data_IF_277321022211
#
_entry.id   IF_277321022211
#
_cell.length_a   1.000
_cell.length_b   1.000
_cell.length_c   1.000
_cell.angle_alpha   90.00
_cell.angle_beta   90.00
_cell.angle_gamma   90.00
#
_symmetry.space_group_name_H-M   'P 1'
#
loop_
_entity.id
_entity.type
_entity.pdbx_description
1 polymer ?
#
# COMPACT_ATOMS: atom_id res chain seq x y z
N UNK A 1 -30.56 14.86 2.84
CA UNK A 1 -30.05 13.50 3.63
C UNK A 1 -28.38 13.89 3.61
N UNK A 2 -28.10 14.13 5.19
CA UNK A 2 -26.42 13.82 5.23
C UNK A 2 -25.67 12.98 5.53
N UNK A 3 -24.85 12.49 4.44
CA UNK A 3 -24.11 11.65 4.19
C UNK A 3 -23.11 11.29 5.57
N UNK A 4 -23.61 10.39 6.16
CA UNK A 4 -22.87 10.00 7.44
C UNK A 4 -21.44 9.74 6.60
N UNK A 5 -20.75 10.72 7.04
CA UNK A 5 -19.20 10.53 6.65
C UNK A 5 -18.67 9.12 7.91
N UNK A 6 -18.73 8.37 7.07
CA UNK A 6 -18.11 6.92 7.86
C UNK A 6 -16.73 7.79 8.03
N UNK A 7 -16.10 7.46 9.14
CA UNK A 7 -14.56 7.83 9.70
C UNK A 7 -14.23 6.59 9.28
N UNK A 8 -13.40 6.98 8.25
CA UNK A 8 -12.44 6.22 7.74
C UNK A 8 -11.15 6.16 8.54
N UNK A 9 -11.69 4.67 9.62
CA UNK A 9 -10.82 4.22 10.20
C UNK A 9 -10.01 2.94 9.46
N UNK A 10 -8.44 3.39 9.06
CA UNK A 10 -7.39 3.26 8.86
C UNK A 10 -7.28 1.94 9.97
N UNK A 11 -7.17 0.54 9.60
CA UNK A 11 -6.92 -0.83 10.30
C UNK A 11 -5.92 -0.67 11.58
N UNK A 12 -5.67 -0.97 12.73
CA UNK A 12 -4.49 -1.05 13.63
C UNK A 12 -3.36 -1.70 13.06
N UNK A 13 -3.82 -2.99 12.46
CA UNK A 13 -2.65 -3.63 11.63
C UNK A 13 -3.73 -4.04 10.53
N UNK A 14 -2.57 -4.40 9.68
CA UNK A 14 -2.92 -4.90 8.09
C UNK A 14 -1.37 -5.72 7.74
N UNK A 15 -2.48 -6.96 7.39
CA UNK A 15 -1.66 -8.34 6.21
C UNK A 15 -0.85 -7.36 5.28
N UNK A 16 0.72 -7.68 4.85
CA UNK A 16 1.15 -7.68 3.80
C UNK A 16 1.89 -9.19 3.16
N UNK A 17 1.05 -9.08 2.19
CA UNK A 17 1.43 -9.92 1.10
C UNK A 17 2.62 -10.05 -0.18
N UNK A 18 3.59 -10.25 -0.71
CA UNK A 18 4.43 -9.69 -1.97
C UNK A 18 3.78 -10.57 -3.10
N UNK A 19 3.04 -10.22 -4.17
CA UNK A 19 2.58 -10.51 -5.24
C UNK A 19 3.17 -10.43 -6.49
N UNK A 20 4.43 -9.75 -6.73
CA UNK A 20 5.51 -9.44 -6.99
C UNK A 20 6.56 -10.75 -7.25
N UNK A 21 7.22 -10.96 -6.54
CA UNK A 21 8.10 -12.35 -6.54
C UNK A 21 9.43 -12.10 -5.87
N UNK A 22 10.49 -11.62 -6.25
CA UNK A 22 11.81 -11.15 -5.95
C UNK A 22 11.68 -9.94 -6.10
N UNK A 23 12.13 -9.08 -5.05
CA UNK A 23 12.90 -7.92 -4.93
C UNK A 23 13.41 -7.24 -6.81
N UNK A 24 12.97 -6.60 -7.41
CA UNK A 24 13.57 -6.79 -8.43
C UNK A 24 15.41 -6.12 -8.78
N UNK A 25 16.26 -5.79 -9.61
CA UNK A 25 17.70 -5.62 -9.38
C UNK A 25 17.60 -4.09 -9.53
N UNK A 26 16.63 -3.51 -10.29
CA UNK A 26 16.68 -1.99 -10.68
C UNK A 26 15.99 -1.32 -9.67
N UNK A 27 15.44 -2.15 -8.98
CA UNK A 27 14.84 -1.54 -7.23
C UNK A 27 15.40 0.29 -6.92
N UNK A 28 14.88 1.36 -6.95
CA UNK A 28 15.54 2.22 -6.47
C UNK A 28 15.29 2.27 -4.86
N UNK A 29 16.71 2.64 -3.89
CA UNK A 29 16.35 2.81 -2.59
C UNK A 29 16.68 3.97 -2.27
N UNK A 30 15.56 4.44 -1.21
CA UNK A 30 15.82 6.07 -0.81
C UNK A 30 16.09 5.95 1.17
N UNK A 31 17.11 5.74 1.90
CA UNK A 31 16.99 5.61 3.41
C UNK A 31 16.32 3.98 3.23
N UNK A 32 15.56 4.24 4.08
CA UNK A 32 14.93 2.57 4.34
C UNK A 32 13.52 2.30 3.45
N UNK A 33 13.46 3.11 2.46
CA UNK A 33 12.51 2.66 1.76
C UNK A 33 13.09 2.24 -0.04
N UNK A 34 12.33 1.33 -0.13
CA UNK A 34 12.71 1.06 -1.80
C UNK A 34 11.56 0.47 -2.30
N UNK A 35 11.51 0.66 -3.92
CA UNK A 35 10.64 0.78 -5.18
C UNK A 35 10.87 0.34 -6.54
N UNK A 36 10.02 -0.19 -7.13
CA UNK A 36 10.22 -0.39 -8.53
C UNK A 36 10.40 1.07 -9.40
N UNK A 37 11.64 1.40 -9.91
CA UNK A 37 11.29 2.60 -10.73
C UNK A 37 10.01 3.50 -11.75
N UNK A 38 9.19 2.30 -12.48
CA UNK A 38 8.07 2.05 -13.29
C UNK A 38 6.98 3.02 -12.39
N UNK A 39 7.05 2.89 -10.94
CA UNK A 39 6.16 3.29 -10.26
C UNK A 39 5.77 5.28 -10.27
N UNK A 40 6.64 5.43 -10.90
CA UNK A 40 6.92 6.81 -11.12
C UNK A 40 6.64 7.64 -12.26
N UNK A 41 6.89 6.99 -13.35
CA UNK A 41 6.11 7.13 -14.46
C UNK A 41 4.52 6.82 -14.91
N UNK A 42 3.86 6.31 -13.67
CA UNK A 42 2.59 6.34 -13.52
C UNK A 42 1.69 7.78 -12.88
N UNK A 43 0.31 7.98 -14.28
CA UNK A 43 0.16 9.45 -13.28
C UNK A 43 -1.01 8.94 -12.07
N UNK A 44 0.02 8.70 -11.19
CA UNK A 44 -0.58 8.83 -9.64
C UNK A 44 0.16 10.04 -9.08
N UNK A 45 -0.58 10.95 -7.86
CA UNK A 45 -0.02 11.95 -7.22
C UNK A 45 1.30 11.29 -6.72
N UNK A 46 1.86 11.85 -5.83
CA UNK A 46 2.89 11.82 -4.94
C UNK A 46 3.20 10.91 -3.57
N UNK A 47 1.77 10.78 -2.95
CA UNK A 47 1.55 9.88 -1.74
C UNK A 47 1.75 9.13 -1.96
N UNK A 48 0.73 8.40 -3.19
CA UNK A 48 0.65 6.99 -3.62
C UNK A 48 1.86 6.09 -4.19
N UNK A 49 2.30 7.40 -4.55
CA UNK A 49 3.73 6.66 -5.23
C UNK A 49 4.70 5.96 -3.95
N UNK A 50 4.83 7.24 -2.80
CA UNK A 50 5.34 7.11 -1.40
C UNK A 50 5.15 6.18 -0.49
N UNK A 51 3.65 5.88 -0.78
CA UNK A 51 3.19 4.99 -0.11
C UNK A 51 3.21 3.14 -0.38
N UNK A 52 3.44 2.97 -1.99
CA UNK A 52 4.16 1.83 -2.24
C UNK A 52 5.29 1.76 -1.87
N UNK A 53 6.18 2.78 -1.86
CA UNK A 53 7.46 2.25 -1.63
C UNK A 53 8.00 2.05 -0.10
N UNK A 54 6.87 2.97 0.56
CA UNK A 54 6.95 2.24 2.25
C UNK A 54 6.25 0.65 2.34
N UNK A 55 5.13 0.06 1.56
CA UNK A 55 4.60 -0.70 1.53
C UNK A 55 5.78 -2.29 1.26
N UNK A 56 6.18 -1.96 0.31
CA UNK A 56 7.14 -2.29 -0.45
C UNK A 56 8.67 -3.02 0.67
N UNK A 57 8.93 -1.95 1.39
CA UNK A 57 10.12 -2.15 2.58
C UNK A 57 8.95 -2.88 3.94
N UNK A 58 8.32 -2.71 4.21
CA UNK A 58 7.57 -3.52 5.08
C UNK A 58 6.97 -4.97 4.61
N UNK A 59 7.12 -5.78 3.49
CA UNK A 59 7.10 -6.99 2.91
C UNK A 59 7.78 -8.15 3.44
N UNK A 60 8.86 -7.60 4.29
CA UNK A 60 9.49 -8.37 4.86
C UNK A 60 9.54 -8.70 6.20
N UNK A 61 8.55 -8.13 6.97
CA UNK A 61 7.72 -8.01 8.01
C UNK A 61 6.37 -8.31 8.14
N UNK A 62 5.77 -8.52 6.57
CA UNK A 62 4.42 -9.52 6.53
C UNK A 62 3.50 -8.83 6.97
N UNK A 63 3.77 -7.59 8.03
CA UNK A 63 2.58 -6.83 8.40
C UNK A 63 3.25 -5.46 8.33
N UNK A 64 1.79 -4.46 8.33
CA UNK A 64 1.91 -3.15 8.88
C UNK A 64 1.04 -2.42 9.89
N UNK A 65 1.75 -1.67 10.74
CA UNK A 65 0.72 -0.86 11.46
C UNK A 65 0.13 0.27 11.01
N UNK A 66 -1.01 1.07 11.98
CA UNK A 66 -1.22 2.37 11.75
C UNK A 66 -0.32 3.30 11.31
N UNK A 67 0.10 3.17 12.63
CA UNK A 67 1.56 4.11 13.09
C UNK A 67 2.88 4.05 11.79
N UNK A 68 2.64 3.13 11.33
CA UNK A 68 3.58 2.54 10.09
C UNK A 68 3.37 3.44 9.28
N UNK A 69 1.71 2.85 8.73
CA UNK A 69 1.47 4.16 7.76
C UNK A 69 1.65 5.15 7.51
N UNK A 70 1.10 6.02 8.48
CA UNK A 70 1.47 7.53 9.53
C UNK A 70 2.63 7.66 8.96
N UNK A 71 3.36 7.17 9.48
CA UNK A 71 5.01 7.53 9.53
C UNK A 71 5.25 7.86 7.64
N UNK A 72 5.06 6.68 6.96
CA UNK A 72 5.41 6.55 5.46
C UNK A 72 5.06 8.32 4.82
N UNK A 73 3.53 8.75 5.25
CA UNK A 73 2.73 9.74 4.72
C UNK A 73 3.07 10.55 5.91
N UNK A 74 4.13 11.20 6.07
CA UNK A 74 4.14 12.02 7.74
C UNK A 74 3.21 13.53 7.12
N UNK A 75 2.45 13.96 8.09
CA UNK A 75 1.88 15.11 8.06
C UNK A 75 0.65 14.75 7.05
N UNK A 76 0.61 13.85 6.76
CA UNK A 76 -1.10 13.66 5.79
C UNK A 76 -2.15 13.00 6.85
N UNK A 77 -3.35 13.22 7.05
CA UNK A 77 -4.40 13.17 7.49
C UNK A 77 -4.75 11.93 7.29
N UNK A 78 -5.53 10.99 7.41
CA UNK A 78 -5.74 10.05 7.64
C UNK A 78 -6.40 9.49 6.16
N UNK A 79 -7.38 10.32 5.99
CA UNK A 79 -8.22 10.64 4.75
C UNK A 79 -7.11 10.39 3.76
N UNK A 80 -6.39 10.81 3.84
CA UNK A 80 -5.35 10.91 2.57
C UNK A 80 -4.15 9.84 2.32
N UNK A 81 -4.22 9.13 3.38
CA UNK A 81 -3.51 7.91 3.57
C UNK A 81 -4.65 6.56 2.84
N UNK A 82 -5.55 7.01 3.25
CA UNK A 82 -6.92 6.10 2.38
C UNK A 82 -7.03 6.08 1.17
N UNK A 83 -7.15 7.53 0.86
CA UNK A 83 -7.23 7.86 -0.56
C UNK A 83 -5.78 7.63 -2.00
N UNK A 84 -4.79 7.79 -1.04
CA UNK A 84 -3.42 7.03 -1.08
C UNK A 84 -3.76 5.65 -1.83
N UNK A 85 -3.78 4.57 -0.55
CA UNK A 85 -4.33 3.42 -1.01
C UNK A 85 -5.35 2.60 -1.77
N UNK A 86 -6.56 3.63 -2.20
CA UNK A 86 -7.37 3.52 -2.91
C UNK A 86 -6.46 3.74 -4.28
N UNK A 87 -6.20 4.45 -4.64
CA UNK A 87 -5.34 5.20 -5.53
C UNK A 87 -4.36 4.15 -6.26
N UNK A 88 -4.03 3.03 -5.20
CA UNK A 88 -3.19 1.92 -5.33
C UNK A 88 -4.13 0.95 -6.07
N UNK A 89 -5.07 0.71 -5.50
CA UNK A 89 -6.12 -0.48 -5.59
C UNK A 89 -6.71 0.18 -7.02
N UNK A 90 -7.05 1.29 -7.29
CA UNK A 90 -7.64 1.72 -8.88
C UNK A 90 -6.61 1.49 -9.98
N UNK A 91 -4.89 1.55 -9.63
CA UNK A 91 -4.28 1.26 -10.79
C UNK A 91 -3.60 -0.14 -10.68
N UNK A 92 -3.86 -1.59 -9.13
CA UNK A 92 -3.68 -2.36 -9.46
C UNK A 92 -2.62 -2.88 -8.63
N UNK A 93 -1.75 -1.55 -8.50
CA UNK A 93 -0.39 -1.98 -7.61
C UNK A 93 -0.54 -2.47 -6.48
N UNK A 94 -2.12 -2.68 -5.76
CA UNK A 94 -2.43 -2.93 -4.30
C UNK A 94 -3.34 -3.80 -4.57
N UNK A 95 -3.84 -4.99 -3.73
CA UNK A 95 -4.94 -5.82 -4.33
C UNK A 95 -5.67 -5.90 -2.62
N UNK A 96 -6.49 -5.25 -1.90
CA UNK A 96 -7.41 -5.65 -0.48
C UNK A 96 -8.14 -6.82 -0.68
N UNK A 97 -7.89 -7.81 0.24
CA UNK A 97 -8.35 -9.38 0.38
C UNK A 97 -8.69 -8.91 1.87
N UNK A 98 -9.09 -9.88 2.56
CA UNK A 98 -9.22 -10.25 3.90
C UNK A 98 -9.01 -11.98 4.34
N UNK A 99 -8.13 -12.26 5.88
CA UNK A 99 -8.18 -12.99 6.06
C UNK A 99 -8.66 -13.62 7.53
N UNK A 100 -9.53 -14.29 7.62
CA UNK A 100 -9.86 -15.06 8.75
C UNK A 100 -9.06 -15.56 9.77
N UNK A 101 -8.49 -14.91 10.59
CA UNK A 101 -7.80 -15.75 11.67
C UNK A 101 -8.85 -15.90 13.26
N UNK A 102 -8.14 -16.48 13.81
CA UNK A 102 -8.24 -17.14 15.40
C UNK A 102 -9.34 -15.69 15.86
N UNK A 103 -8.52 -14.71 15.42
CA UNK A 103 -8.73 -13.71 16.61
C UNK A 103 -9.98 -12.32 15.37
N UNK A 104 -10.25 -12.76 14.54
CA UNK A 104 -11.34 -11.90 13.83
C UNK A 104 -10.78 -11.88 12.41
N UNK A 105 -11.63 -10.84 11.06
CA UNK A 105 -10.96 -10.70 10.01
C UNK A 105 -9.86 -9.85 9.86
N UNK A 106 -8.47 -9.93 9.81
CA UNK A 106 -7.86 -9.02 9.23
C UNK A 106 -7.90 -9.13 8.00
N UNK A 107 -7.54 -7.67 7.44
CA UNK A 107 -7.42 -6.74 5.94
C UNK A 107 -5.73 -7.44 5.44
N UNK A 108 -5.64 -7.52 4.17
CA UNK A 108 -4.57 -7.63 3.52
C UNK A 108 -4.45 -7.06 2.45
N UNK A 109 -3.38 -6.54 2.14
CA UNK A 109 -2.87 -5.58 1.26
C UNK A 109 -1.34 -6.54 0.76
N UNK A 110 -2.07 -6.87 -0.83
CA UNK A 110 -1.36 -7.91 -1.51
C UNK A 110 -0.58 -6.63 -2.37
N UNK A 111 0.72 -6.80 -2.25
CA UNK A 111 1.84 -5.09 -3.35
C UNK A 111 1.90 -6.33 -4.28
N UNK A 112 1.78 -5.75 -5.56
CA UNK A 112 1.59 -5.90 -6.90
C UNK A 112 2.84 -4.76 -7.81
N UNK A 113 3.36 -5.56 -8.64
CA UNK A 113 4.32 -5.24 -9.71
C UNK A 113 3.80 -4.20 -10.17
N UNK A 114 4.66 -3.48 -10.80
CA UNK A 114 4.08 -2.46 -12.49
C UNK A 114 4.31 -3.27 -13.43
N UNK A 115 4.79 -4.40 -13.95
CA UNK A 115 4.87 -4.88 -14.68
C UNK A 115 3.56 -5.56 -15.39
N UNK A 116 3.11 -6.02 -14.46
CA UNK A 116 1.98 -6.85 -14.38
C UNK A 116 0.99 -6.22 -15.20
N UNK A 117 0.95 -4.97 -15.87
CA UNK A 117 -0.06 -4.61 -16.75
C UNK A 117 -0.10 -5.47 -18.04
N UNK A 118 0.61 -6.02 -18.67
CA UNK A 118 0.37 -7.34 -20.26
C UNK A 118 -0.53 -8.14 -19.93
N UNK A 119 -2.13 -7.90 -19.70
CA UNK A 119 -2.69 -9.20 -20.19
C UNK A 119 -3.60 -8.31 -20.95
N UNK A 120 -3.51 -7.72 -22.04
CA UNK A 120 -5.05 -7.73 -22.72
C UNK A 120 -4.94 -8.46 -24.12
#
# INVERSE_FOLDING_TARGET
>A
MKAERKRSVLPEVTLLSDARGTRPENAVVVGDLWYEPEVWSLPLSPAPKILYAGLCSFLGHRQINRKDLRNILKDCPEEEIEAALQALVRHRLLMLTEKVTSSGILPIYEVRSVDRFDVF
#
